data_IF_650480156923
#
_entry.id   IF_650480156923
#
_cell.length_a   1.000
_cell.length_b   1.000
_cell.length_c   1.000
_cell.angle_alpha   90.00
_cell.angle_beta   90.00
_cell.angle_gamma   90.00
#
_symmetry.space_group_name_H-M   'P 1'
#
loop_
_entity.id
_entity.type
_entity.pdbx_description
1 polymer ?
#
# COMPACT_ATOMS: atom_id res chain seq x y z
N UNK A 1 29.18 1.02 0.68
CA UNK A 1 29.09 2.09 -0.84
C UNK A 1 27.58 3.02 -0.82
N UNK A 2 27.22 3.90 -0.86
CA UNK A 2 26.21 4.35 -0.88
C UNK A 2 25.23 3.86 -2.37
N UNK A 3 24.62 3.11 -2.23
CA UNK A 3 23.48 2.82 -3.53
C UNK A 3 22.36 3.17 -3.05
N UNK A 4 22.07 4.47 -2.60
CA UNK A 4 20.52 5.05 -2.59
C UNK A 4 20.14 4.97 -4.21
N UNK A 5 19.29 3.80 -4.00
CA UNK A 5 17.78 4.05 -4.66
C UNK A 5 17.23 5.24 -5.42
N UNK A 6 18.61 6.15 -6.19
CA UNK A 6 17.74 7.44 -6.55
C UNK A 6 16.92 7.88 -7.58
N UNK A 7 15.76 7.55 -6.90
CA UNK A 7 15.38 7.65 -8.16
C UNK A 7 15.49 9.87 -9.01
N UNK A 8 15.63 9.04 -10.42
CA UNK A 8 15.96 10.58 -11.04
C UNK A 8 15.01 11.58 -11.08
N UNK A 9 13.88 10.88 -11.16
CA UNK A 9 12.55 11.62 -10.91
C UNK A 9 12.35 12.50 -9.65
N UNK A 10 12.98 12.21 -8.59
CA UNK A 10 12.86 13.15 -7.33
C UNK A 10 13.14 14.67 -7.98
N UNK A 11 14.26 14.53 -8.51
CA UNK A 11 14.42 16.24 -8.38
C UNK A 11 13.65 17.41 -9.56
N UNK A 12 12.73 16.14 -10.66
CA UNK A 12 12.22 17.02 -11.51
C UNK A 12 10.62 17.44 -10.98
N UNK A 13 10.16 16.33 -9.71
CA UNK A 13 8.53 16.19 -8.89
C UNK A 13 8.83 17.08 -8.09
N UNK A 14 8.03 17.71 -7.58
CA UNK A 14 7.46 18.41 -6.50
C UNK A 14 7.29 18.19 -5.31
N UNK A 15 8.23 16.89 -4.70
CA UNK A 15 8.34 16.83 -3.09
C UNK A 15 8.11 18.16 -1.89
N UNK A 16 6.98 18.23 -1.93
CA UNK A 16 7.62 19.32 -0.16
C UNK A 16 8.88 19.18 0.37
N UNK A 17 9.67 20.18 0.85
CA UNK A 17 10.76 19.95 1.66
C UNK A 17 10.00 20.72 2.93
N UNK A 18 9.59 19.36 3.75
CA UNK A 18 9.70 19.96 5.29
C UNK A 18 11.25 20.43 5.76
N UNK A 19 11.60 21.53 6.08
CA UNK A 19 12.69 22.39 6.59
C UNK A 19 12.56 21.41 8.22
N UNK A 20 11.56 21.94 9.20
CA UNK A 20 11.44 21.28 10.30
C UNK A 20 11.93 19.86 10.40
N UNK A 21 11.56 19.23 9.48
CA UNK A 21 12.13 17.62 9.39
C UNK A 21 13.55 17.24 9.24
N UNK A 22 14.22 18.36 8.23
CA UNK A 22 15.24 17.94 7.76
C UNK A 22 16.84 18.37 8.99
N UNK A 23 16.59 19.23 10.10
CA UNK A 23 16.76 19.36 12.04
C UNK A 23 16.34 18.41 12.15
N UNK A 24 15.77 17.43 12.35
CA UNK A 24 15.25 16.24 13.44
C UNK A 24 16.27 15.26 13.12
N UNK A 25 16.79 15.29 14.67
CA UNK A 25 18.25 14.01 14.93
C UNK A 25 17.65 12.81 14.75
N UNK A 26 18.67 12.36 13.83
CA UNK A 26 18.85 10.66 12.89
C UNK A 26 19.38 9.57 13.97
N UNK A 27 18.01 8.77 14.21
CA UNK A 27 18.31 7.58 14.92
C UNK A 27 18.90 6.73 14.19
N UNK A 28 20.34 5.68 15.01
CA UNK A 28 20.89 4.93 13.99
C UNK A 28 20.20 3.92 13.93
N UNK A 29 20.13 3.53 12.56
CA UNK A 29 19.63 2.20 11.73
C UNK A 29 20.11 1.15 12.97
N UNK A 30 19.40 -0.14 13.58
CA UNK A 30 19.68 -1.14 14.25
C UNK A 30 20.22 -2.19 13.13
N UNK A 31 21.61 -2.96 13.59
CA UNK A 31 21.89 -4.38 13.13
C UNK A 31 21.08 -4.69 12.15
N UNK A 32 19.49 -5.54 12.67
CA UNK A 32 18.36 -6.42 12.54
C UNK A 32 17.28 -5.41 10.92
N UNK A 33 18.32 -4.31 10.98
CA UNK A 33 17.29 -3.26 9.68
C UNK A 33 18.12 -3.33 8.77
N UNK A 34 18.39 -4.34 7.93
CA UNK A 34 19.64 -4.89 6.79
C UNK A 34 18.76 -5.73 5.62
N UNK A 35 18.82 -4.86 4.78
CA UNK A 35 18.06 -5.62 3.27
C UNK A 35 19.12 -6.57 2.87
N UNK A 36 18.54 -7.32 2.81
CA UNK A 36 19.95 -8.41 1.33
C UNK A 36 19.69 -8.11 0.23
N UNK A 37 20.19 -7.70 -0.57
CA UNK A 37 19.97 -7.00 -2.29
C UNK A 37 20.56 -8.80 -3.03
N UNK A 38 19.19 -9.57 -3.15
CA UNK A 38 19.27 -10.41 -4.38
C UNK A 38 20.57 -10.47 -5.53
N UNK A 39 21.70 -11.34 -5.57
CA UNK A 39 22.26 -11.12 -6.34
C UNK A 39 21.30 -10.99 -7.87
N UNK A 40 21.94 -10.30 -8.88
CA UNK A 40 21.11 -10.01 -10.18
C UNK A 40 21.29 -10.96 -10.66
N UNK A 41 19.76 -11.31 -11.23
CA UNK A 41 19.53 -12.01 -12.72
C UNK A 41 18.32 -11.41 -13.37
N UNK A 42 18.46 -11.99 -14.61
CA UNK A 42 17.72 -11.10 -15.94
C UNK A 42 15.90 -10.88 -15.39
N UNK A 43 15.84 -11.97 -14.49
CA UNK A 43 14.05 -12.02 -14.15
C UNK A 43 13.98 -10.28 -13.38
N UNK A 44 14.74 -9.50 -12.83
CA UNK A 44 14.18 -7.71 -12.58
C UNK A 44 13.95 -7.17 -13.71
N UNK A 45 15.75 -7.44 -14.78
CA UNK A 45 14.94 -6.67 -15.77
C UNK A 45 13.86 -6.82 -17.01
N UNK A 46 13.43 -8.25 -16.91
CA UNK A 46 12.17 -8.41 -17.40
C UNK A 46 11.15 -7.88 -17.46
N UNK A 47 11.04 -7.95 -16.09
CA UNK A 47 9.76 -7.21 -14.87
C UNK A 47 9.83 -5.97 -15.10
N UNK A 48 10.75 -5.05 -15.42
CA UNK A 48 11.24 -3.86 -15.55
C UNK A 48 10.54 -3.05 -16.81
N UNK A 49 11.32 -3.84 -18.09
CA UNK A 49 11.03 -3.75 -19.39
C UNK A 49 9.81 -3.63 -19.77
N UNK A 50 8.67 -4.77 -18.75
CA UNK A 50 7.37 -4.79 -19.20
C UNK A 50 6.65 -3.84 -18.88
N UNK A 51 6.94 -3.18 -17.28
CA UNK A 51 6.25 -2.11 -16.86
C UNK A 51 6.94 -0.68 -17.79
N UNK A 52 8.07 -0.78 -18.00
CA UNK A 52 8.22 0.69 -19.01
C UNK A 52 7.57 0.64 -20.43
N UNK A 53 7.43 -0.54 -20.64
CA UNK A 53 6.76 -0.88 -22.53
C UNK A 53 5.78 -0.52 -22.46
N UNK A 54 4.97 -0.70 -20.81
CA UNK A 54 3.93 -0.33 -21.15
C UNK A 54 3.14 1.25 -20.33
N UNK A 55 4.11 1.66 -20.39
CA UNK A 55 4.12 2.83 -19.44
C UNK A 55 3.62 2.84 -18.36
N UNK A 56 3.63 2.19 -17.55
CA UNK A 56 3.43 1.89 -16.01
C UNK A 56 3.71 2.75 -14.92
N UNK A 57 3.62 2.88 -14.06
CA UNK A 57 3.65 3.38 -12.83
C UNK A 57 3.81 2.19 -11.53
N UNK A 58 4.75 1.99 -10.88
CA UNK A 58 4.47 1.18 -9.67
C UNK A 58 4.70 1.58 -8.36
N UNK A 59 4.13 1.34 -7.39
CA UNK A 59 4.76 2.13 -6.23
C UNK A 59 5.45 1.52 -5.69
N UNK A 60 6.32 0.52 -5.95
CA UNK A 60 7.38 -0.15 -5.79
C UNK A 60 9.02 0.52 -6.23
N UNK A 61 8.66 1.36 -7.41
CA UNK A 61 9.40 2.32 -7.83
C UNK A 61 9.43 3.62 -7.46
N UNK A 62 7.96 4.09 -6.94
CA UNK A 62 7.51 5.54 -6.71
C UNK A 62 8.00 5.84 -5.47
N UNK A 63 7.61 5.03 -4.70
CA UNK A 63 8.06 4.93 -2.97
C UNK A 63 8.76 4.30 -2.46
N UNK A 64 10.08 4.18 -3.34
CA UNK A 64 11.71 3.71 -3.00
C UNK A 64 11.42 2.80 -2.10
N UNK A 65 10.79 1.57 -2.41
CA UNK A 65 10.45 0.22 -1.57
C UNK A 65 11.69 -0.90 -1.69
N UNK A 66 11.89 -1.13 -0.28
CA UNK A 66 13.16 -1.88 0.17
C UNK A 66 12.80 -3.48 -0.32
N UNK A 67 11.41 -3.73 -1.08
CA UNK A 67 11.43 -5.24 -1.06
C UNK A 67 11.38 -5.60 -2.85
N UNK A 68 11.45 -3.94 -3.31
CA UNK A 68 11.50 -4.21 -4.90
C UNK A 68 12.40 -4.78 -5.57
N UNK A 69 13.84 -5.25 -5.03
CA UNK A 69 14.83 -6.14 -5.43
C UNK A 69 13.94 -7.58 -6.39
N UNK A 70 13.49 -8.13 -4.43
CA UNK A 70 12.73 -9.29 -4.38
C UNK A 70 11.24 -9.30 -4.90
N UNK A 71 10.70 -8.77 -5.38
CA UNK A 71 9.32 -8.63 -5.62
C UNK A 71 9.63 -8.83 -7.07
N UNK A 72 10.32 -8.20 -7.93
CA UNK A 72 10.37 -7.87 -9.47
C UNK A 72 11.32 -9.45 -9.42
N UNK A 73 12.22 -9.96 -9.19
CA UNK A 73 12.66 -11.28 -9.26
C UNK A 73 11.65 -12.11 -9.45
N UNK A 74 10.57 -12.18 -8.22
CA UNK A 74 9.97 -12.91 -8.31
C UNK A 74 8.34 -12.90 -9.27
N UNK A 75 8.81 -11.74 -10.21
CA UNK A 75 7.92 -11.11 -11.28
C UNK A 75 6.88 -10.46 -10.81
N UNK A 76 6.69 -10.11 -9.69
CA UNK A 76 5.79 -8.89 -8.64
C UNK A 76 5.75 -8.03 -8.90
N UNK A 77 4.48 -7.00 -8.55
CA UNK A 77 4.65 -5.55 -8.75
C UNK A 77 2.75 -5.00 -8.58
N UNK A 78 3.13 -4.16 -7.88
CA UNK A 78 1.70 -3.44 -7.31
C UNK A 78 1.88 -2.09 -8.48
N UNK A 79 0.91 -2.47 -8.82
CA UNK A 79 0.48 -1.14 -9.94
C UNK A 79 0.23 0.04 -9.91
N UNK A 80 0.73 1.04 -9.97
CA UNK A 80 0.13 2.70 -9.61
C UNK A 80 -0.32 3.50 -10.59
N UNK A 81 -2.27 3.36 -10.61
CA UNK A 81 -2.69 3.49 -11.53
C UNK A 81 -3.15 5.67 -11.67
N UNK A 82 -3.01 5.80 -12.29
CA UNK A 82 -3.69 7.52 -12.39
C UNK A 82 -2.58 8.65 -12.28
N UNK A 83 -1.28 7.70 -13.04
CA UNK A 83 -0.42 8.62 -12.59
C UNK A 83 0.70 8.88 -11.56
N UNK A 84 1.58 9.43 -11.28
CA UNK A 84 2.77 9.03 -10.09
C UNK A 84 2.51 10.42 -9.60
N UNK A 85 1.98 11.25 -9.78
CA UNK A 85 1.13 12.69 -9.37
C UNK A 85 0.14 12.27 -8.08
N UNK A 86 0.31 12.83 -6.95
CA UNK A 86 -0.31 12.94 -5.91
C UNK A 86 -1.51 14.26 -5.86
N UNK A 87 -2.66 14.38 -5.45
CA UNK A 87 -3.06 15.65 -5.06
C UNK A 87 -3.00 16.00 -3.42
N UNK A 88 -2.01 15.06 -2.71
CA UNK A 88 -2.54 15.30 -1.46
C UNK A 88 -1.04 15.45 -0.92
N UNK A 89 -0.70 15.16 0.63
CA UNK A 89 1.11 15.20 0.62
C UNK A 89 1.41 14.76 1.69
N UNK A 90 0.91 13.44 2.32
CA UNK A 90 1.49 12.55 3.63
C UNK A 90 2.81 12.91 3.31
N UNK A 91 3.03 13.05 4.59
CA UNK A 91 4.92 13.57 5.60
C UNK A 91 5.39 12.37 5.35
N UNK A 92 4.47 11.32 5.38
CA UNK A 92 5.44 9.98 5.23
C UNK A 92 5.52 9.55 4.18
N UNK A 93 4.99 9.82 3.09
CA UNK A 93 4.96 9.41 1.47
C UNK A 93 5.99 9.52 0.35
N UNK A 94 6.50 9.16 -0.37
CA UNK A 94 7.65 9.50 -1.47
C UNK A 94 7.16 9.64 -2.82
N UNK A 95 6.08 9.79 -2.66
CA UNK A 95 4.99 9.87 -4.30
C UNK A 95 4.94 11.47 -4.37
N UNK A 96 5.17 11.81 -5.29
CA UNK A 96 5.35 13.35 -5.85
C UNK A 96 4.30 13.36 -6.00
N UNK A 97 3.94 15.12 -5.53
CA UNK A 97 2.38 16.06 -5.70
C UNK A 97 2.29 16.59 -6.52
N UNK A 98 1.53 17.07 -6.67
CA UNK A 98 0.94 18.77 -7.75
C UNK A 98 -0.45 18.66 -8.58
N UNK A 99 -0.60 19.06 -9.62
CA UNK A 99 -1.79 18.62 -10.51
C UNK A 99 -1.37 17.37 -11.45
N UNK A 100 -2.04 15.96 -11.34
CA UNK A 100 -1.88 15.08 -12.37
C UNK A 100 -2.40 15.46 -13.57
N UNK A 101 -2.05 14.43 -14.56
CA UNK A 101 -2.76 14.73 -15.41
C UNK A 101 -4.06 14.03 -16.17
N UNK A 102 -4.31 14.52 -16.83
CA UNK A 102 -5.83 13.59 -16.99
C UNK A 102 -5.56 11.88 -17.19
N UNK A 103 -6.77 11.44 -16.60
CA UNK A 103 -6.67 9.83 -16.80
C UNK A 103 -6.47 9.33 -18.14
N UNK A 104 -5.64 8.42 -18.25
CA UNK A 104 -5.20 7.78 -19.50
C UNK A 104 -6.69 6.70 -19.83
N UNK A 105 -7.43 6.78 -20.66
CA UNK A 105 -8.67 5.66 -20.69
C UNK A 105 -8.10 4.02 -21.01
N UNK A 106 -7.34 4.26 -21.72
CA UNK A 106 -6.12 2.55 -21.88
C UNK A 106 -6.26 2.19 -20.63
N UNK A 107 -5.03 2.77 -19.71
CA UNK A 107 -4.45 2.54 -18.64
C UNK A 107 -4.87 1.29 -17.83
N UNK A 108 -6.23 0.74 -17.85
CA UNK A 108 -7.11 -0.58 -17.50
C UNK A 108 -6.49 -1.64 -18.38
N UNK A 109 -6.31 -1.31 -19.63
CA UNK A 109 -6.31 -2.32 -20.36
C UNK A 109 -4.71 -2.73 -20.39
N UNK A 110 -3.70 -1.98 -20.05
CA UNK A 110 -2.44 -1.49 -20.29
C UNK A 110 -1.63 -2.42 -18.53
N UNK A 111 -2.85 -2.12 -17.75
CA UNK A 111 -2.86 -2.48 -16.62
C UNK A 111 -3.08 -4.57 -16.84
N UNK A 112 -3.93 -4.87 -17.12
CA UNK A 112 -3.77 -6.17 -17.62
C UNK A 112 -3.40 -6.85 -18.33
N UNK A 113 -2.96 -6.10 -19.53
CA UNK A 113 -1.72 -7.06 -20.46
C UNK A 113 -0.24 -7.05 -20.14
N UNK A 114 -0.06 -5.96 -18.60
CA UNK A 114 0.82 -6.12 -18.24
C UNK A 114 1.05 -7.47 -17.30
N UNK A 115 0.14 -7.76 -16.49
CA UNK A 115 -0.03 -8.84 -15.59
C UNK A 115 -0.26 -9.94 -16.33
N UNK A 116 -0.66 -10.15 -17.63
CA UNK A 116 -0.67 -10.89 -18.07
C UNK A 116 0.81 -11.58 -18.85
N UNK A 117 1.35 -10.32 -19.43
CA UNK A 117 3.01 -11.23 -19.41
C UNK A 117 3.73 -11.05 -18.60
N UNK A 118 3.55 -10.49 -17.15
CA UNK A 118 4.07 -11.02 -15.98
C UNK A 118 4.01 -11.93 -15.64
N UNK A 119 2.51 -13.21 -16.05
CA UNK A 119 2.33 -14.04 -15.87
C UNK A 119 1.68 -14.10 -14.10
N UNK A 120 0.92 -13.61 -13.48
CA UNK A 120 0.68 -13.10 -12.36
C UNK A 120 -0.71 -13.44 -12.29
N UNK A 121 -0.59 -14.39 -10.79
CA UNK A 121 -1.54 -15.15 -10.19
C UNK A 121 -2.72 -14.02 -9.45
N UNK A 122 -1.67 -12.84 -8.82
CA UNK A 122 -2.01 -12.28 -8.31
C UNK A 122 -2.11 -11.14 -8.40
N UNK A 123 -3.04 -9.97 -8.71
CA UNK A 123 -2.68 -8.82 -8.99
C UNK A 123 -3.04 -7.45 -7.90
N UNK A 124 -1.93 -6.86 -7.14
CA UNK A 124 -2.48 -5.67 -6.98
C UNK A 124 -2.26 -4.41 -7.62
N UNK A 125 -3.24 -3.52 -7.21
CA UNK A 125 -3.72 -1.98 -8.03
C UNK A 125 -3.86 -1.09 -6.59
N UNK A 126 -2.88 0.13 -6.73
CA UNK A 126 -2.76 1.19 -6.02
C UNK A 126 -2.99 2.25 -6.95
N UNK A 127 -3.61 3.35 -6.23
CA UNK A 127 -3.50 4.69 -6.95
C UNK A 127 -2.79 6.08 -6.16
N UNK A 128 -3.03 7.18 -6.48
CA UNK A 128 -2.58 8.28 -6.12
C UNK A 128 -3.79 8.78 -5.69
N UNK A 129 -3.80 10.10 -4.67
CA UNK A 129 -5.06 10.78 -4.44
C UNK A 129 -5.68 11.25 -5.64
N UNK A 130 -6.87 11.53 -6.31
CA UNK A 130 -7.24 12.41 -7.38
C UNK A 130 -8.53 12.70 -6.92
N UNK A 131 -8.11 14.15 -5.68
CA UNK A 131 -9.01 14.90 -5.28
C UNK A 131 -9.71 16.34 -6.51
N UNK A 132 -9.20 15.62 -7.35
CA UNK A 132 -9.74 16.66 -8.42
C UNK A 132 -10.24 15.93 -9.99
N UNK A 133 -10.96 14.40 -9.26
CA UNK A 133 -12.02 14.05 -10.46
C UNK A 133 -13.07 13.81 -9.40
N UNK A 134 -14.19 13.72 -9.87
CA UNK A 134 -15.77 13.76 -9.07
C UNK A 134 -15.76 12.34 -8.55
N UNK A 135 -15.65 11.59 -8.82
CA UNK A 135 -15.44 10.41 -8.44
C UNK A 135 -14.14 9.86 -7.29
N UNK A 136 -13.25 9.96 -7.39
CA UNK A 136 -11.64 10.53 -6.61
C UNK A 136 -11.16 9.26 -7.27
N UNK A 137 -11.45 8.81 -8.54
CA UNK A 137 -10.99 7.47 -9.58
C UNK A 137 -11.66 6.46 -9.29
N UNK A 138 -12.72 5.75 -8.41
CA UNK A 138 -13.11 4.75 -7.94
C UNK A 138 -14.01 4.26 -9.48
N UNK A 139 -14.05 5.04 -10.29
CA UNK A 139 -14.46 4.01 -11.64
C UNK A 139 -13.14 3.56 -12.18
N UNK A 140 -11.95 4.29 -12.61
CA UNK A 140 -11.23 4.13 -13.07
C UNK A 140 -10.20 2.89 -12.15
N UNK A 141 -10.32 2.64 -10.96
CA UNK A 141 -10.22 1.19 -10.21
C UNK A 141 -11.32 0.27 -10.60
N UNK A 142 -12.44 0.25 -10.47
CA UNK A 142 -13.26 -0.42 -11.00
C UNK A 142 -13.27 -1.51 -12.72
N UNK A 143 -12.95 -0.30 -13.88
CA UNK A 143 -12.24 -0.90 -15.05
C UNK A 143 -10.54 -1.27 -14.63
N UNK A 144 -10.27 -0.92 -14.45
CA UNK A 144 -8.83 -1.98 -13.85
C UNK A 144 -9.01 -3.23 -13.62
N UNK A 145 -9.87 -3.36 -12.62
CA UNK A 145 -10.17 -4.52 -11.83
C UNK A 145 -10.76 -5.51 -12.96
N UNK A 146 -11.89 -4.95 -13.92
CA UNK A 146 -12.75 -5.51 -14.85
C UNK A 146 -11.87 -6.06 -16.02
N UNK A 147 -11.04 -5.47 -16.13
CA UNK A 147 -9.83 -5.86 -17.23
C UNK A 147 -9.65 -7.19 -16.68
N UNK A 148 -8.61 -7.08 -15.45
CA UNK A 148 -7.61 -8.39 -15.04
C UNK A 148 -8.23 -9.28 -14.65
N UNK A 149 -9.67 -9.31 -14.25
CA UNK A 149 -10.83 -10.51 -13.99
C UNK A 149 -11.00 -11.16 -15.88
N UNK A 150 -10.80 -10.31 -16.82
CA UNK A 150 -10.68 -11.46 -18.16
C UNK A 150 -9.42 -12.37 -18.45
N UNK A 151 -8.77 -12.43 -17.61
CA UNK A 151 -7.57 -12.93 -17.17
C UNK A 151 -8.01 -14.50 -16.16
N UNK A 152 -7.89 -15.71 -16.53
CA UNK A 152 -8.76 -16.61 -16.02
C UNK A 152 -8.00 -17.02 -14.95
N UNK A 153 -8.11 -17.37 -13.52
CA UNK A 153 -7.72 -17.91 -12.07
C UNK A 153 -6.92 -16.90 -11.62
N UNK A 154 -6.53 -14.99 -12.01
CA UNK A 154 -5.93 -14.12 -11.78
C UNK A 154 -7.01 -13.34 -10.11
N UNK A 155 -6.47 -13.25 -8.93
CA UNK A 155 -7.12 -12.15 -8.25
C UNK A 155 -6.46 -10.96 -8.19
N UNK A 156 -7.55 -10.05 -7.39
CA UNK A 156 -7.29 -9.09 -7.49
C UNK A 156 -7.03 -8.04 -6.29
N UNK A 157 -6.47 -7.41 -5.30
CA UNK A 157 -6.58 -6.44 -4.41
C UNK A 157 -6.32 -4.90 -4.93
N UNK A 158 -7.10 -4.73 -4.39
CA UNK A 158 -7.58 -2.98 -4.29
C UNK A 158 -6.72 -2.27 -3.31
N UNK A 159 -5.79 -1.54 -3.14
CA UNK A 159 -5.57 -0.40 -2.01
C UNK A 159 -6.10 0.83 -3.11
N UNK A 160 -6.80 1.54 -2.21
CA UNK A 160 -7.51 2.63 -2.69
C UNK A 160 -7.47 3.41 -1.41
N UNK A 161 -7.39 4.79 -2.02
CA UNK A 161 -7.32 6.18 -0.89
C UNK A 161 -8.79 6.23 -0.66
N UNK A 162 -9.12 7.07 0.44
CA UNK A 162 -10.18 7.56 1.38
C UNK A 162 -11.41 7.75 0.78
N UNK A 163 -11.42 8.36 -0.67
CA UNK A 163 -12.64 9.22 -1.30
C UNK A 163 -13.14 10.21 -0.72
N UNK A 164 -12.12 10.95 0.05
CA UNK A 164 -12.82 12.25 0.71
C UNK A 164 -13.88 13.25 0.34
N UNK A 165 -15.19 13.57 1.00
CA UNK A 165 -16.21 14.12 0.10
C UNK A 165 -17.21 13.16 -0.86
N UNK A 166 -16.60 11.78 -1.36
CA UNK A 166 -17.22 10.95 -2.17
C UNK A 166 -17.57 9.81 -2.30
N UNK A 167 -17.35 9.44 -1.01
CA UNK A 167 -17.58 8.09 -0.33
C UNK A 167 -18.76 7.36 -1.32
N UNK A 168 -19.99 7.82 -0.72
CA UNK A 168 -21.24 7.28 -1.77
C UNK A 168 -20.78 7.01 -2.99
N UNK A 169 -19.88 7.82 -3.99
CA UNK A 169 -20.11 7.59 -5.62
C UNK A 169 -18.80 6.85 -5.77
N UNK A 170 -17.95 6.71 -4.98
CA UNK A 170 -17.09 5.55 -4.93
C UNK A 170 -17.42 4.30 -4.34
N UNK A 171 -18.00 4.20 -3.38
CA UNK A 171 -19.16 2.37 -3.38
C UNK A 171 -19.54 2.15 -4.11
N UNK A 172 -20.70 2.86 -4.56
CA UNK A 172 -21.26 2.64 -5.90
C UNK A 172 -20.63 2.05 -7.60
N UNK A 173 -19.52 3.41 -7.41
CA UNK A 173 -18.57 2.79 -8.76
C UNK A 173 -17.75 1.07 -8.15
N UNK A 174 -17.39 1.09 -7.28
CA UNK A 174 -16.66 0.02 -7.01
C UNK A 174 -17.73 -1.34 -6.45
N UNK A 175 -18.55 -1.22 -6.61
CA UNK A 175 -19.82 -2.37 -6.37
C UNK A 175 -19.42 -3.40 -7.81
N UNK A 176 -19.62 -2.12 -8.52
CA UNK A 176 -19.37 -2.81 -10.19
C UNK A 176 -18.24 -3.98 -10.66
N UNK A 177 -17.38 -4.13 -9.86
CA UNK A 177 -16.23 -4.41 -9.88
C UNK A 177 -15.38 -4.94 -8.76
N UNK A 178 -16.26 -5.78 -7.84
CA UNK A 178 -15.88 -6.31 -6.61
C UNK A 178 -14.38 -6.55 -6.85
N UNK A 179 -13.48 -6.67 -6.11
CA UNK A 179 -11.98 -7.01 -6.15
C UNK A 179 -12.21 -8.49 -5.01
N UNK A 180 -11.03 -9.34 -5.20
CA UNK A 180 -10.89 -10.21 -3.92
C UNK A 180 -10.47 -9.65 -2.92
N UNK A 181 -10.09 -8.79 -2.53
CA UNK A 181 -9.52 -7.62 -1.48
C UNK A 181 -9.51 -6.54 -1.54
N UNK A 182 -10.28 -5.83 -0.64
CA UNK A 182 -10.34 -4.47 -0.94
C UNK A 182 -9.48 -3.81 0.38
N UNK A 183 -8.47 -3.34 0.16
CA UNK A 183 -7.39 -2.37 0.94
C UNK A 183 -7.73 -0.84 1.27
N UNK A 184 -7.77 -0.56 2.30
CA UNK A 184 -7.36 0.55 2.75
C UNK A 184 -6.89 1.23 3.90
N UNK A 185 -5.45 1.35 4.22
CA UNK A 185 -4.62 1.47 5.14
C UNK A 185 -4.87 2.42 6.20
N UNK A 186 -5.03 2.56 7.37
CA UNK A 186 -5.05 3.17 8.46
C UNK A 186 -3.88 3.94 8.47
N UNK A 187 -2.71 3.52 8.35
CA UNK A 187 -1.56 4.05 8.30
C UNK A 187 -0.73 4.21 10.20
N UNK A 188 -1.26 5.10 10.62
CA UNK A 188 -1.62 5.08 11.77
C UNK A 188 -2.34 5.52 12.86
N UNK A 189 -1.81 5.86 14.45
CA UNK A 189 -2.91 5.87 15.33
C UNK A 189 -3.51 7.35 15.31
N UNK A 190 -5.04 7.59 15.88
CA UNK A 190 -5.81 8.96 15.56
C UNK A 190 -4.92 10.09 16.18
N UNK A 191 -4.30 10.03 17.57
CA UNK A 191 -3.35 11.11 17.76
C UNK A 191 -2.19 11.49 16.78
N UNK A 192 -1.58 10.50 16.02
CA UNK A 192 -0.77 11.00 14.95
C UNK A 192 -1.38 11.26 13.98
N UNK A 193 -2.55 11.15 13.60
CA UNK A 193 -2.80 11.41 12.14
C UNK A 193 -2.89 12.30 11.21
N UNK A 194 -3.30 13.62 11.91
CA UNK A 194 -3.38 14.61 11.35
C UNK A 194 -1.76 14.88 10.69
N UNK A 195 -0.73 14.67 11.81
CA UNK A 195 0.46 14.66 11.55
C UNK A 195 0.95 14.13 10.35
N UNK A 196 0.45 12.90 10.24
CA UNK A 196 0.91 11.94 9.31
C UNK A 196 0.56 11.99 7.96
N UNK A 197 -0.99 12.02 8.10
CA UNK A 197 -2.17 11.98 6.79
C UNK A 197 -2.83 13.73 7.18
N UNK A 198 -1.95 14.47 6.96
CA UNK A 198 -3.05 16.11 6.62
C UNK A 198 -4.71 16.43 5.72
N UNK A 199 -4.53 15.54 5.02
CA UNK A 199 -5.76 14.95 3.69
C UNK A 199 -6.48 14.48 4.17
N UNK A 200 -6.34 13.18 5.00
CA UNK A 200 -7.05 12.31 5.67
C UNK A 200 -8.01 12.63 6.72
N UNK A 201 -9.11 11.74 7.23
CA UNK A 201 -9.15 11.11 8.36
C UNK A 201 -9.92 10.02 9.19
N UNK A 202 -9.27 9.89 10.80
CA UNK A 202 -9.60 8.26 10.77
C UNK A 202 -10.90 7.69 11.11
N UNK A 203 -11.75 8.27 11.39
CA UNK A 203 -13.22 7.81 11.53
C UNK A 203 -13.59 7.72 10.31
N UNK A 204 -13.30 8.66 8.91
CA UNK A 204 -13.97 8.06 7.37
C UNK A 204 -12.94 7.46 6.77
N UNK A 205 -11.66 7.05 7.35
CA UNK A 205 -10.65 5.77 6.86
C UNK A 205 -11.56 4.54 7.29
N UNK A 206 -12.14 4.29 8.82
CA UNK A 206 -12.97 3.44 9.49
C UNK A 206 -14.45 3.40 8.91
N UNK A 207 -14.59 4.04 8.36
CA UNK A 207 -16.27 4.09 7.79
C UNK A 207 -16.17 3.75 6.65
N UNK A 208 -15.21 3.93 5.35
CA UNK A 208 -14.77 3.40 4.04
C UNK A 208 -14.96 1.98 4.59
N UNK A 209 -14.07 1.62 5.25
CA UNK A 209 -13.96 0.06 5.39
C UNK A 209 -15.12 -0.63 5.97
N UNK A 210 -15.76 -0.21 6.97
CA UNK A 210 -17.23 -0.17 7.47
C UNK A 210 -17.87 -0.42 6.51
N UNK A 211 -18.58 0.41 5.54
CA UNK A 211 -19.18 0.39 4.36
C UNK A 211 -18.96 -0.34 3.15
N UNK A 212 -18.29 -0.48 3.28
CA UNK A 212 -17.61 -1.52 1.76
C UNK A 212 -17.66 -3.50 2.12
N UNK A 213 -17.99 -3.30 3.59
CA UNK A 213 -18.23 -4.94 4.38
C UNK A 213 -19.63 -4.93 4.49
N UNK A 214 -19.95 -3.83 4.47
CA UNK A 214 -21.89 -4.25 4.11
C UNK A 214 -22.13 -4.27 2.58
N UNK A 215 -21.16 -3.90 1.90
CA UNK A 215 -21.78 -3.92 0.70
C UNK A 215 -21.43 -5.06 -0.25
N UNK A 216 -20.12 -5.98 0.16
CA UNK A 216 -20.04 -7.46 -0.59
C UNK A 216 -19.18 -7.87 1.17
N UNK A 217 -20.11 -9.34 1.21
CA UNK A 217 -19.70 -10.48 1.69
C UNK A 217 -18.85 -11.22 1.38
N UNK A 218 -18.39 -11.39 0.27
CA UNK A 218 -17.36 -12.20 -0.24
C UNK A 218 -15.44 -11.67 -0.42
N UNK A 219 -15.61 -10.15 -0.16
CA UNK A 219 -14.56 -9.19 -0.15
C UNK A 219 -14.31 -9.64 0.99
N UNK A 220 -12.54 -9.77 0.82
CA UNK A 220 -11.79 -9.63 2.16
C UNK A 220 -11.56 -8.31 2.21
N UNK A 221 -11.64 -7.65 3.90
CA UNK A 221 -11.14 -6.33 3.93
C UNK A 221 -9.45 -6.45 4.85
N UNK A 222 -8.77 -5.88 4.43
CA UNK A 222 -7.27 -5.41 4.40
C UNK A 222 -7.05 -4.20 5.08
N UNK A 223 -6.32 -3.67 6.35
CA UNK A 223 -5.20 -2.18 6.56
C UNK A 223 -4.25 -2.92 6.53
N UNK A 224 -3.44 -1.34 6.55
CA UNK A 224 -2.08 -1.41 7.11
C UNK A 224 -1.60 -0.46 8.25
N UNK A 225 -0.64 -1.14 8.87
CA UNK A 225 -0.33 0.28 9.90
C UNK A 225 1.46 0.39 9.87
N UNK A 226 1.61 1.29 10.05
CA UNK A 226 3.31 1.84 9.87
C UNK A 226 3.20 2.14 11.47
N UNK A 227 4.94 0.98 11.82
CA UNK A 227 5.35 1.62 13.28
C UNK A 227 6.66 2.08 13.21
N UNK A 228 6.89 3.28 14.02
CA UNK A 228 7.86 4.00 14.24
C UNK A 228 7.27 5.20 13.86
N UNK A 229 6.76 5.72 13.86
CA UNK A 229 6.23 7.48 13.64
C UNK A 229 6.09 8.17 14.83
N UNK A 230 5.80 7.28 16.29
CA UNK A 230 6.09 7.90 17.77
C UNK A 230 4.73 7.27 18.22
N UNK A 231 3.95 6.53 17.92
CA UNK A 231 3.28 5.82 18.51
C UNK A 231 3.34 4.86 19.70
N UNK A 232 2.34 4.43 20.61
CA UNK A 232 2.74 3.66 21.60
C UNK A 232 2.70 2.26 21.72
N UNK A 233 2.65 1.37 22.32
CA UNK A 233 2.34 -0.40 21.36
C UNK A 233 0.75 -0.21 22.08
N UNK A 234 0.33 0.69 22.95
CA UNK A 234 -1.22 0.27 23.75
C UNK A 234 -2.06 1.12 22.37
N UNK A 235 -1.10 1.91 21.80
CA UNK A 235 -2.29 2.66 20.70
C UNK A 235 -2.51 1.88 19.73
N UNK A 236 -1.59 1.17 19.49
CA UNK A 236 -1.49 0.25 17.88
C UNK A 236 -2.73 -0.86 18.36
N UNK A 237 -2.67 -1.56 19.57
CA UNK A 237 -4.15 -2.39 20.19
C UNK A 237 -4.77 -1.81 20.27
N UNK A 238 -5.10 -0.79 20.36
CA UNK A 238 -6.76 0.20 20.57
C UNK A 238 -6.88 0.38 18.61
N UNK A 239 -6.08 0.81 17.60
CA UNK A 239 -6.38 0.93 16.40
C UNK A 239 -7.05 -0.33 15.91
N UNK A 240 -5.87 -1.75 16.25
CA UNK A 240 -6.50 -3.10 15.92
C UNK A 240 -7.93 -3.74 15.79
N UNK A 241 -8.15 -3.01 17.41
CA UNK A 241 -9.42 -3.37 18.15
C UNK A 241 -10.65 -2.49 16.89
N UNK A 242 -10.33 -1.19 16.51
CA UNK A 242 -10.64 -0.28 15.97
C UNK A 242 -11.18 -1.10 14.47
N UNK A 243 -10.11 -1.98 13.75
CA UNK A 243 -10.17 -1.96 12.48
C UNK A 243 -11.21 -3.11 12.74
N UNK A 244 -11.04 -4.41 13.47
CA UNK A 244 -12.02 -4.97 13.75
C UNK A 244 -13.43 -4.34 14.04
N UNK A 245 -13.55 -3.87 15.46
CA UNK A 245 -14.92 -3.49 14.88
C UNK A 245 -15.76 -2.80 13.63
N UNK A 246 -14.84 -2.51 12.81
CA UNK A 246 -15.16 -2.17 11.43
C UNK A 246 -14.92 -3.31 10.24
N UNK A 247 -14.88 -4.62 10.69
CA UNK A 247 -14.97 -5.85 9.78
C UNK A 247 -13.96 -6.10 9.00
N UNK A 248 -12.62 -5.17 9.49
CA UNK A 248 -11.37 -5.40 8.58
C UNK A 248 -10.63 -7.00 8.88
N UNK A 249 -10.52 -7.79 8.01
CA UNK A 249 -10.22 -9.54 8.04
C UNK A 249 -8.66 -9.61 8.41
N UNK A 250 -7.95 -8.85 7.54
CA UNK A 250 -6.57 -8.69 7.28
C UNK A 250 -5.94 -7.99 7.70
N UNK A 251 -4.91 -7.94 7.95
CA UNK A 251 -3.84 -6.99 8.83
C UNK A 251 -2.34 -6.99 7.90
N UNK A 252 -1.64 -5.88 7.90
CA UNK A 252 -0.35 -5.50 7.65
C UNK A 252 0.52 -4.57 8.57
N UNK A 253 1.62 -5.20 9.35
CA UNK A 253 2.23 -4.33 10.45
C UNK A 253 3.47 -3.91 9.63
N UNK A 254 4.24 -2.74 9.40
CA UNK A 254 5.28 -2.62 8.48
C UNK A 254 6.10 -1.24 9.39
N UNK A 255 7.53 -1.53 9.53
CA UNK A 255 8.13 -0.45 10.24
C UNK A 255 8.41 0.68 9.06
N UNK A 256 7.94 1.63 9.98
CA UNK A 256 7.98 2.95 8.87
C UNK A 256 9.80 3.65 8.43
N UNK A 257 9.81 3.37 7.09
CA UNK A 257 11.33 3.79 6.75
C UNK A 257 11.06 4.80 6.11
N UNK A 258 11.87 6.02 6.78
CA UNK A 258 12.05 7.39 6.41
C UNK A 258 12.47 7.89 4.72
N UNK A 259 11.78 8.21 3.58
CA UNK A 259 12.47 7.98 2.45
C UNK A 259 13.50 8.88 2.19
N UNK A 260 13.15 10.05 3.21
CA UNK A 260 14.43 11.38 3.09
C UNK A 260 14.58 12.13 4.16
N UNK A 261 15.49 13.14 4.28
CA UNK A 261 15.26 13.87 5.22
C UNK A 261 14.16 14.89 5.46
N UNK A 262 13.32 14.89 4.37
CA UNK A 262 12.21 16.07 4.43
C UNK A 262 10.69 15.19 4.30
N UNK A 263 10.87 13.91 4.58
CA UNK A 263 9.49 13.44 5.52
C UNK A 263 9.61 13.51 6.90
N UNK A 264 8.65 12.83 7.48
CA UNK A 264 8.56 12.65 8.64
C UNK A 264 9.68 12.02 9.77
N UNK A 265 10.33 12.25 10.43
CA UNK A 265 11.61 11.70 11.16
C UNK A 265 10.83 9.93 11.89
N UNK A 266 11.59 9.33 11.76
CA UNK A 266 11.70 8.09 12.72
C UNK A 266 11.58 8.77 14.25
N UNK A 267 11.01 8.21 15.00
CA UNK A 267 10.60 8.05 16.33
C UNK A 267 11.60 6.97 17.09
N UNK A 268 10.94 5.63 16.52
CA UNK A 268 11.39 4.45 17.40
C UNK A 268 11.66 3.39 15.94
N UNK A 269 12.66 2.12 16.25
CA UNK A 269 12.86 1.37 15.41
C UNK A 269 12.27 0.29 16.33
N UNK A 270 11.07 -0.52 16.01
CA UNK A 270 10.56 -1.68 16.40
C UNK A 270 10.98 -3.03 16.65
N UNK A 271 11.90 -3.36 17.72
CA UNK A 271 12.65 -4.71 17.34
C UNK A 271 11.54 -5.78 16.99
N UNK A 272 11.75 -6.85 16.48
CA UNK A 272 11.25 -7.77 15.69
C UNK A 272 10.59 -8.62 16.54
N UNK A 273 10.73 -8.57 17.99
CA UNK A 273 10.30 -9.37 18.70
C UNK A 273 8.92 -8.73 18.64
N UNK A 274 8.29 -7.82 18.88
CA UNK A 274 7.40 -6.64 18.97
C UNK A 274 6.40 -6.79 17.87
N UNK A 275 7.38 -7.07 16.58
CA UNK A 275 6.11 -7.47 15.53
C UNK A 275 5.77 -9.11 15.95
N UNK A 276 6.42 -9.72 16.59
CA UNK A 276 5.20 -11.12 16.87
C UNK A 276 4.24 -10.59 17.19
N UNK A 277 4.34 -10.01 19.17
CA UNK A 277 3.38 -10.10 19.63
C UNK A 277 2.16 -9.14 19.14
N UNK A 278 2.15 -8.13 17.71
CA UNK A 278 1.42 -7.64 17.43
C UNK A 278 0.83 -8.46 16.34
N UNK A 279 1.64 -9.57 15.38
CA UNK A 279 0.43 -10.75 15.07
C UNK A 279 -0.14 -11.68 16.00
N UNK A 280 0.65 -11.91 17.06
CA UNK A 280 -0.52 -12.99 18.32
C UNK A 280 -1.31 -12.00 18.17
N UNK A 281 -1.42 -10.74 19.40
CA UNK A 281 -2.66 -10.04 19.56
C UNK A 281 -3.56 -9.66 17.66
N UNK A 282 -2.89 -9.74 16.87
CA UNK A 282 -3.97 -9.92 15.72
C UNK A 282 -5.02 -11.40 15.53
N UNK A 283 -4.14 -12.49 16.26
CA UNK A 283 -4.80 -13.16 16.06
C UNK A 283 -5.78 -14.11 17.02
N UNK A 284 -5.25 -13.46 18.25
CA UNK A 284 -6.26 -13.08 19.46
C UNK A 284 -7.64 -12.13 18.81
N UNK A 285 -7.36 -11.02 18.32
CA UNK A 285 -8.62 -10.00 18.00
C UNK A 285 -9.03 -10.65 16.40
N UNK A 286 -8.68 -11.66 16.30
CA UNK A 286 -9.47 -12.33 15.11
C UNK A 286 -9.82 -12.28 13.48
N UNK A 287 -8.54 -11.41 13.32
CA UNK A 287 -8.01 -11.61 11.77
C UNK A 287 -7.98 -13.04 11.16
N UNK A 288 -8.20 -12.53 10.26
CA UNK A 288 -7.82 -13.84 9.20
C UNK A 288 -6.17 -13.96 9.07
N UNK A 289 -5.56 -13.25 8.97
CA UNK A 289 -4.34 -12.69 8.38
C UNK A 289 -3.48 -11.79 9.25
N UNK A 290 -2.80 -11.85 9.21
CA UNK A 290 -1.90 -10.43 9.77
C UNK A 290 -0.39 -10.96 9.59
N UNK A 291 0.44 -10.03 8.57
CA UNK A 291 1.81 -10.21 8.12
C UNK A 291 2.03 -8.86 8.70
N UNK A 292 3.44 -8.95 10.17
CA UNK A 292 3.77 -8.20 10.62
C UNK A 292 5.30 -8.38 10.86
N UNK A 293 6.26 -7.20 10.35
CA UNK A 293 8.07 -7.55 10.60
C UNK A 293 8.38 -6.16 10.24
N UNK A 294 9.56 -6.09 10.12
CA UNK A 294 10.46 -4.37 9.71
C UNK A 294 10.37 -4.17 8.40
N UNK A 295 9.98 -5.20 7.30
CA UNK A 295 10.29 -4.93 6.06
C UNK A 295 8.72 -5.20 5.36
N UNK A 296 7.69 -5.58 6.01
CA UNK A 296 6.15 -6.04 5.77
C UNK A 296 6.03 -4.34 4.90
N UNK A 297 4.93 -4.40 4.24
CA UNK A 297 4.12 -3.61 3.44
C UNK A 297 2.88 -3.98 2.66
N UNK A 298 1.82 -3.57 2.92
CA UNK A 298 0.28 -4.09 2.12
C UNK A 298 0.55 -4.50 0.95
N UNK A 299 1.10 -4.09 0.27
CA UNK A 299 1.37 -5.33 -0.96
C UNK A 299 2.48 -6.45 -0.97
N UNK A 300 3.05 -6.48 0.11
CA UNK A 300 4.40 -7.60 0.13
C UNK A 300 3.72 -8.56 0.70
N UNK A 301 4.02 -10.15 0.11
CA UNK A 301 3.23 -11.23 0.09
C UNK A 301 1.84 -11.51 0.19
N UNK A 302 1.32 -9.93 -0.85
CA UNK A 302 0.24 -10.38 -0.67
C UNK A 302 -1.10 -11.88 -0.77
N UNK A 303 -0.15 -12.45 -2.27
CA UNK A 303 -0.67 -13.62 -3.00
C UNK A 303 -0.55 -14.47 -1.74
N UNK A 304 0.65 -15.02 -0.77
CA UNK A 304 1.10 -15.84 0.38
C UNK A 304 -0.05 -15.26 1.42
N UNK A 305 -0.39 -14.26 1.71
CA UNK A 305 -1.33 -13.82 2.64
C UNK A 305 -2.36 -14.29 2.52
N UNK A 306 -3.24 -13.84 1.34
CA UNK A 306 -4.32 -14.43 0.75
C UNK A 306 -4.24 -15.93 0.55
N UNK A 307 -3.99 -16.66 -0.06
CA UNK A 307 -3.35 -17.71 -0.33
C UNK A 307 -3.50 -18.86 0.81
N UNK A 308 -2.90 -18.61 2.24
CA UNK A 308 -3.04 -18.92 3.15
C UNK A 308 -4.32 -19.34 4.15
N UNK A 309 -5.55 -18.33 3.71
CA UNK A 309 -6.77 -18.37 4.23
C UNK A 309 -7.80 -19.57 3.13
N UNK A 310 -6.60 -19.76 2.28
CA UNK A 310 -7.71 -21.11 1.38
C UNK A 310 -6.74 -22.24 1.34
N UNK A 311 -5.43 -22.74 2.12
CA UNK A 311 -4.91 -23.32 2.19
C UNK A 311 -5.67 -24.53 3.29
N UNK A 312 -5.90 -25.39 3.38
CA UNK A 312 -6.46 -26.09 4.39
C UNK A 312 -5.59 -27.27 4.90
N UNK A 313 -4.59 -27.31 4.06
CA UNK A 313 -2.99 -28.19 4.83
C UNK A 313 -2.15 -27.08 5.56
N UNK A 314 -1.96 -26.42 6.33
CA UNK A 314 -1.45 -25.14 6.52
C UNK A 314 -1.98 -24.78 7.80
N UNK A 315 -3.37 -24.18 8.23
CA UNK A 315 -3.85 -24.24 9.15
C UNK A 315 -4.36 -24.91 10.39
N UNK A 316 -3.71 -26.13 10.60
CA UNK A 316 -3.23 -27.15 11.85
C UNK A 316 -1.89 -27.05 12.19
#
# INVERSE_FOLDING_TARGET
MNNKLHNPQREELKIKKYQEFASAEKLQKPEWLKIKIPIKNGAFAGTKEILKNGGLATVCEQAACPNISECFHHRRATFLIMGSICTRRCPFCDIAHGYPKPLDPDEPKKVAEAARKLGLKYVVITSVDRDDIKDGGAEHFANCVNEIHKIDGVKVEILVPDFRGRLDKALENLQHASPDVFNHNIETVPRLYKEARPGGNYEHSLKLLNEWSKCSQTCLTKSGLMVGLGEKDEEIYEVMEDLRRNNVTMLTIGQYLRPSKHHIPVKRYVHPDQFKKYAEKAKELGFLSCLSGPFVRSSYNAYEQHDLLFDDNKNT
#
